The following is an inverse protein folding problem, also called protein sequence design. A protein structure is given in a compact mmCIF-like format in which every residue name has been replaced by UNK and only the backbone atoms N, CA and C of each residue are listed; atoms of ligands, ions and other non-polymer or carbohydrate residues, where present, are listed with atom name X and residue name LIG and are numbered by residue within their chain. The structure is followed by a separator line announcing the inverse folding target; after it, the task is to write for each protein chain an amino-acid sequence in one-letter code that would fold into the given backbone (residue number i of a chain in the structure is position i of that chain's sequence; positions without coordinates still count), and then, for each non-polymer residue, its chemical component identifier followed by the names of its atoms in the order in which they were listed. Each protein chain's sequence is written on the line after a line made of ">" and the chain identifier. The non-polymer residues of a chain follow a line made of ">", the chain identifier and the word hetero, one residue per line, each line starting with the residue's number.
data_IF_743387944985
#
_entry.id   IF_743387944985
#
_cell.length_a   1.000
_cell.length_b   1.000
_cell.length_c   1.000
_cell.angle_alpha   90.00
_cell.angle_beta   90.00
_cell.angle_gamma   90.00
#
_symmetry.space_group_name_H-M   'P 1'
#
loop_
_entity.id
_entity.type
_entity.pdbx_description
1 polymer ?
#
# COMPACT_ATOMS: atom_id res chain seq x y z
N UNK A 1 3.14 26.74 -3.52
CA UNK A 1 2.63 25.36 -2.79
C UNK A 1 3.85 25.31 -1.49
N UNK A 2 4.76 25.15 -1.72
CA UNK A 2 5.94 24.79 -0.45
C UNK A 2 6.83 26.07 0.10
N UNK A 3 6.83 27.04 -0.91
CA UNK A 3 7.28 28.34 0.08
C UNK A 3 5.86 28.87 0.81
N UNK A 4 4.79 29.08 0.52
CA UNK A 4 3.34 29.35 1.40
C UNK A 4 3.51 27.98 2.78
N UNK A 5 4.42 26.98 2.41
CA UNK A 5 4.07 25.99 3.59
C UNK A 5 5.29 26.34 4.66
N UNK A 6 6.47 26.78 4.01
CA UNK A 6 8.00 26.99 4.58
C UNK A 6 8.23 28.35 4.71
N UNK A 7 8.27 28.97 3.55
CA UNK A 7 8.79 30.56 3.92
C UNK A 7 7.58 31.33 4.39
N UNK A 8 6.65 31.38 3.55
CA UNK A 8 5.24 32.61 3.93
C UNK A 8 4.92 32.09 5.40
N UNK A 9 4.56 31.02 5.82
CA UNK A 9 4.03 30.15 7.02
C UNK A 9 4.34 31.34 8.16
N UNK A 10 3.36 31.43 9.04
CA UNK A 10 3.88 31.93 10.62
C UNK A 10 4.32 31.30 11.62
N UNK A 11 5.52 30.90 11.52
CA UNK A 11 6.66 30.48 12.53
C UNK A 11 7.79 30.92 12.26
N UNK A 12 8.90 30.69 13.62
CA UNK A 12 9.94 31.57 13.47
C UNK A 12 10.77 30.15 13.97
N UNK A 13 12.10 29.46 13.56
CA UNK A 13 12.93 29.14 13.88
C UNK A 13 13.81 29.73 14.58
N UNK A 14 14.10 29.57 15.64
CA UNK A 14 15.11 30.58 16.84
C UNK A 14 16.44 29.82 16.82
N UNK A 15 16.34 28.76 16.63
CA UNK A 15 17.49 27.93 16.84
C UNK A 15 17.68 26.51 16.31
N UNK A 16 18.40 26.11 15.20
CA UNK A 16 18.83 25.17 14.32
C UNK A 16 19.14 24.09 15.41
N UNK A 17 18.22 22.55 14.97
CA UNK A 17 18.59 21.63 15.74
C UNK A 17 19.68 21.12 15.58
N UNK A 18 20.29 20.11 16.80
CA UNK A 18 21.71 19.61 17.17
C UNK A 18 21.53 18.75 16.27
N UNK A 19 22.70 18.18 15.08
CA UNK A 19 22.72 16.93 14.88
C UNK A 19 23.41 15.68 15.78
N UNK A 20 23.61 16.32 17.02
CA UNK A 20 23.31 14.48 17.65
C UNK A 20 22.80 13.99 17.52
N UNK A 21 22.66 12.52 17.71
CA UNK A 21 22.00 11.42 17.22
C UNK A 21 20.50 11.03 17.84
N UNK A 22 20.63 11.20 19.03
CA UNK A 22 19.65 11.75 19.65
C UNK A 22 18.52 12.08 19.58
N UNK A 23 18.91 13.97 18.74
CA UNK A 23 18.16 14.51 18.14
C UNK A 23 17.53 14.55 16.36
N UNK A 24 19.08 14.08 15.98
CA UNK A 24 18.78 14.13 14.30
C UNK A 24 18.00 13.02 13.44
N UNK A 25 17.97 12.02 14.75
CA UNK A 25 17.24 10.58 13.92
C UNK A 25 15.58 10.45 14.77
N UNK A 26 14.91 11.74 15.10
CA UNK A 26 13.68 11.96 15.36
C UNK A 26 13.18 13.20 14.98
N UNK A 27 12.17 13.08 13.84
CA UNK A 27 12.02 14.25 13.19
C UNK A 27 11.15 15.04 13.98
N UNK A 28 10.34 14.55 15.47
CA UNK A 28 9.18 15.49 15.87
C UNK A 28 9.84 15.88 17.12
N UNK A 29 11.21 15.95 16.76
CA UNK A 29 12.62 16.81 18.19
C UNK A 29 12.71 17.72 17.17
N UNK A 30 13.67 17.39 16.34
CA UNK A 30 14.60 17.94 15.21
C UNK A 30 13.93 19.16 14.42
N UNK A 31 12.55 19.00 13.99
CA UNK A 31 11.62 20.18 12.97
C UNK A 31 10.46 20.20 13.76
N UNK A 32 10.73 20.45 15.16
CA UNK A 32 9.32 20.69 16.08
C UNK A 32 9.06 22.46 16.09
N UNK A 33 10.13 23.16 15.60
CA UNK A 33 9.62 24.48 15.25
C UNK A 33 8.73 24.59 14.23
N UNK A 34 9.15 22.98 12.88
CA UNK A 34 8.18 23.40 11.88
C UNK A 34 7.02 23.04 12.22
N UNK A 35 5.27 23.66 11.60
CA UNK A 35 4.37 23.30 11.99
C UNK A 35 4.40 22.09 11.31
N UNK A 36 3.54 20.96 12.08
CA UNK A 36 2.96 19.69 11.71
C UNK A 36 2.08 20.13 10.28
N UNK A 37 0.91 20.88 10.64
CA UNK A 37 0.75 21.11 9.16
C UNK A 37 1.15 21.56 7.58
N UNK A 38 2.36 22.41 7.69
CA UNK A 38 3.22 22.13 6.85
C UNK A 38 3.73 21.21 6.31
N UNK A 39 4.31 20.91 7.39
CA UNK A 39 5.18 19.20 6.92
C UNK A 39 4.02 18.49 6.11
N UNK A 40 3.21 17.68 6.91
CA UNK A 40 1.83 16.89 6.37
C UNK A 40 1.20 17.29 5.23
N UNK A 41 1.19 18.61 4.97
CA UNK A 41 0.56 19.12 3.47
C UNK A 41 1.17 18.84 2.36
N UNK A 42 2.91 18.91 2.94
CA UNK A 42 4.04 18.88 1.82
C UNK A 42 3.73 17.62 1.59
N UNK A 43 3.82 16.55 2.94
CA UNK A 43 3.75 14.98 2.50
C UNK A 43 2.55 14.34 0.88
N UNK A 44 1.36 15.31 1.74
CA UNK A 44 0.64 15.04 1.22
C UNK A 44 -0.10 14.94 -0.33
N UNK A 45 0.85 16.18 -1.03
CA UNK A 45 0.79 16.78 -2.03
C UNK A 45 1.68 16.19 -2.75
N UNK A 46 2.68 15.02 -2.17
CA UNK A 46 3.04 14.14 -3.20
C UNK A 46 3.12 12.73 -2.65
N UNK A 47 2.15 12.45 -1.89
CA UNK A 47 1.86 10.80 -1.44
C UNK A 47 2.52 10.23 -1.98
N UNK A 48 2.23 10.01 -2.82
CA UNK A 48 2.50 8.72 -3.91
C UNK A 48 3.92 8.35 -3.84
N UNK A 49 4.23 9.72 -4.40
CA UNK A 49 6.17 9.56 -4.42
C UNK A 49 6.94 9.31 -3.03
N UNK A 50 6.31 10.00 -1.77
CA UNK A 50 7.29 9.77 -0.60
C UNK A 50 6.99 8.24 -0.28
N UNK A 51 5.55 7.66 -0.63
CA UNK A 51 5.33 6.46 -0.16
C UNK A 51 5.99 5.06 -1.07
N UNK A 52 6.53 5.61 -2.84
CA UNK A 52 7.28 4.95 -3.20
C UNK A 52 8.65 5.09 -2.90
N UNK A 53 9.16 6.16 -2.46
CA UNK A 53 10.24 6.44 -1.64
C UNK A 53 10.70 5.27 -0.52
N UNK A 54 10.15 4.72 0.17
CA UNK A 54 10.31 3.79 0.93
C UNK A 54 9.97 2.52 0.27
N UNK A 55 9.02 2.20 -0.50
CA UNK A 55 8.54 1.12 -1.37
C UNK A 55 10.01 0.41 -2.29
N UNK A 56 10.17 1.60 -2.89
CA UNK A 56 11.19 0.86 -3.83
C UNK A 56 12.53 1.62 -3.07
N UNK A 57 12.95 1.96 -1.63
CA UNK A 57 13.83 1.72 -1.15
C UNK A 57 14.69 0.95 -0.93
N UNK A 58 16.12 0.89 -0.71
CA UNK A 58 16.97 0.03 -0.25
C UNK A 58 16.27 -1.45 0.70
N UNK A 59 15.49 -0.57 1.51
CA UNK A 59 14.93 -1.37 2.84
C UNK A 59 13.66 -2.24 2.45
N UNK A 60 13.05 -2.32 1.14
CA UNK A 60 11.91 -3.27 0.69
C UNK A 60 12.82 -3.87 -0.13
N UNK A 61 14.06 -4.22 -0.26
CA UNK A 61 14.63 -5.24 -1.25
C UNK A 61 14.64 -6.48 -0.54
N UNK A 62 13.96 -7.67 -1.08
CA UNK A 62 13.94 -9.16 -0.78
C UNK A 62 12.49 -9.44 -0.02
N UNK A 63 12.52 -10.82 0.25
CA UNK A 63 11.24 -11.11 0.73
C UNK A 63 11.10 -10.71 1.65
N UNK A 64 11.86 -11.31 3.03
CA UNK A 64 12.03 -10.65 4.25
C UNK A 64 11.14 -9.10 4.87
N UNK A 65 11.63 -7.99 3.71
CA UNK A 65 11.59 -6.76 4.37
C UNK A 65 10.01 -6.95 3.93
N UNK A 66 9.45 -7.46 2.50
CA UNK A 66 7.71 -7.50 1.74
C UNK A 66 6.96 -7.92 2.74
N UNK A 67 7.03 -9.06 3.33
CA UNK A 67 6.37 -10.15 4.31
C UNK A 67 5.85 -8.84 5.07
N UNK A 68 5.85 -7.51 5.21
CA UNK A 68 5.03 -6.96 6.29
C UNK A 68 3.33 -6.31 5.54
N UNK A 69 3.32 -6.46 4.06
CA UNK A 69 2.35 -5.94 3.47
C UNK A 69 1.97 -7.17 2.55
N UNK A 70 0.23 -6.95 2.60
CA UNK A 70 -0.43 -7.80 1.65
C UNK A 70 -0.53 -6.94 0.22
N UNK A 71 -0.54 -8.53 -0.62
CA UNK A 71 -0.44 -7.98 -1.87
C UNK A 71 -1.18 -6.76 -2.54
N UNK A 72 -2.33 -6.44 -1.88
CA UNK A 72 -2.63 -5.76 -2.22
C UNK A 72 -3.56 -4.53 -1.35
N UNK A 73 -3.51 -3.43 -0.81
CA UNK A 73 -4.26 -2.73 -0.14
C UNK A 73 -4.38 -1.45 -0.30
N UNK A 74 -5.40 -0.69 0.12
CA UNK A 74 -5.83 0.83 -0.16
C UNK A 74 -5.27 1.27 1.21
N UNK A 75 -4.56 3.06 0.82
CA UNK A 75 -4.46 3.88 1.67
C UNK A 75 -5.11 5.36 1.37
N UNK A 76 -5.63 5.45 2.36
CA UNK A 76 -6.40 6.92 2.47
C UNK A 76 -5.24 7.93 3.57
N UNK A 77 -5.83 9.07 3.63
CA UNK A 77 -5.19 10.51 4.70
C UNK A 77 -5.65 10.48 5.53
N UNK A 78 -5.62 11.16 6.86
CA UNK A 78 -6.39 11.91 7.55
C UNK A 78 -5.93 13.54 7.23
N UNK A 79 -7.72 13.86 7.45
CA UNK A 79 -7.72 15.56 6.84
C UNK A 79 -6.55 16.30 7.73
N UNK A 80 -5.60 16.68 7.01
CA UNK A 80 -4.47 17.59 7.37
C UNK A 80 -5.30 18.68 8.39
N UNK A 81 -6.55 19.28 8.33
CA UNK A 81 -7.32 20.16 8.56
C UNK A 81 -8.01 19.88 9.57
N UNK A 82 -8.14 18.42 9.87
CA UNK A 82 -8.95 18.00 11.01
C UNK A 82 -8.55 18.27 12.81
N UNK A 83 -9.69 18.61 13.59
CA UNK A 83 -9.38 19.13 15.22
C UNK A 83 -8.50 18.30 15.47
N UNK A 84 -8.05 16.93 15.47
CA UNK A 84 -7.85 15.35 15.96
C UNK A 84 -6.37 16.18 15.21
N UNK A 85 -5.95 16.42 14.07
CA UNK A 85 -4.62 16.79 13.50
C UNK A 85 -4.33 18.51 14.05
N UNK A 86 -5.21 19.48 14.33
CA UNK A 86 -5.06 20.80 14.50
C UNK A 86 -4.09 20.99 15.94
N UNK A 87 -4.45 19.91 17.26
CA UNK A 87 -4.07 19.66 18.56
C UNK A 87 -2.75 19.00 18.47
N UNK A 88 -2.24 18.05 17.67
CA UNK A 88 -1.03 17.07 17.39
C UNK A 88 0.22 17.83 18.10
N UNK A 89 0.64 19.02 17.09
CA UNK A 89 2.08 19.26 17.67
C UNK A 89 2.23 19.47 19.02
N UNK A 90 1.95 19.58 20.02
CA UNK A 90 2.30 19.85 21.42
C UNK A 90 2.45 18.00 21.94
N UNK A 91 1.25 17.55 21.46
CA UNK A 91 0.99 15.83 21.93
C UNK A 91 2.41 15.24 21.51
N UNK A 92 2.53 15.40 19.91
CA UNK A 92 3.76 14.92 19.00
C UNK A 92 5.21 15.26 19.82
N UNK A 93 5.30 16.57 20.06
CA UNK A 93 6.63 17.01 21.62
C UNK A 93 6.63 16.08 22.64
N UNK A 94 5.71 15.81 23.49
CA UNK A 94 5.69 15.16 24.44
C UNK A 94 5.66 13.70 24.49
N UNK A 95 5.15 13.07 23.30
CA UNK A 95 5.06 11.79 23.42
C UNK A 95 7.13 11.23 22.13
N UNK A 96 7.49 12.22 21.93
CA UNK A 96 8.59 12.73 21.20
C UNK A 96 9.73 11.48 21.76
N UNK A 97 9.67 11.42 23.10
CA UNK A 97 10.40 10.19 23.75
C UNK A 97 10.06 8.37 23.38
N UNK A 98 8.22 8.32 23.44
CA UNK A 98 8.08 7.36 22.81
C UNK A 98 7.65 6.93 21.15
N UNK A 99 8.17 8.21 20.08
CA UNK A 99 8.37 8.06 18.61
C UNK A 99 9.74 7.60 18.26
N UNK A 100 10.72 7.35 19.25
CA UNK A 100 12.03 7.34 19.00
C UNK A 100 11.62 6.02 17.98
N UNK A 101 13.21 6.33 16.51
CA UNK A 101 12.96 5.62 15.67
C UNK A 101 14.55 4.63 16.25
N UNK A 102 14.09 3.30 15.81
CA UNK A 102 15.50 2.15 15.34
C UNK A 102 16.86 3.30 15.31
N UNK A 103 16.90 3.80 14.29
CA UNK A 103 18.04 4.63 13.65
C UNK A 103 18.79 5.52 14.89
N UNK A 104 18.42 5.32 15.92
CA UNK A 104 18.87 6.38 17.23
C UNK A 104 19.53 5.22 17.89
N UNK A 105 20.10 4.09 18.02
CA UNK A 105 20.58 2.48 18.25
C UNK A 105 21.84 2.43 17.41
N UNK A 106 23.22 2.65 17.78
CA UNK A 106 24.28 2.33 17.22
C UNK A 106 24.35 0.83 17.44
N UNK A 107 24.79 -0.10 16.66
CA UNK A 107 24.94 -1.27 16.92
C UNK A 107 25.40 -2.01 18.19
N UNK A 108 23.90 -2.48 18.59
CA UNK A 108 23.55 -2.85 19.95
C UNK A 108 23.42 -4.34 19.65
N UNK A 109 24.50 -4.56 20.76
CA UNK A 109 24.76 -5.89 20.63
C UNK A 109 23.49 -6.91 21.87
N UNK A 110 22.39 -5.82 22.22
CA UNK A 110 21.22 -6.57 22.87
C UNK A 110 20.10 -6.60 21.96
N UNK A 111 19.91 -7.42 21.31
CA UNK A 111 18.35 -7.37 20.30
C UNK A 111 17.28 -7.44 21.18
N UNK A 112 17.62 -8.29 21.93
CA UNK A 112 16.13 -8.52 22.49
C UNK A 112 15.97 -7.34 23.47
N UNK A 113 16.70 -7.03 24.43
CA UNK A 113 16.44 -5.97 25.53
C UNK A 113 16.43 -4.49 24.40
N UNK A 114 16.92 -4.35 23.30
CA UNK A 114 16.25 -3.03 22.44
C UNK A 114 15.07 -3.27 21.61
N UNK A 115 14.05 -4.29 21.24
CA UNK A 115 13.08 -4.79 20.85
C UNK A 115 12.36 -4.52 22.28
N UNK A 116 12.41 -5.33 23.06
CA UNK A 116 11.44 -5.03 24.67
C UNK A 116 10.88 -2.81 24.85
N UNK A 117 12.26 -2.53 24.76
CA UNK A 117 12.08 -0.87 24.67
C UNK A 117 10.84 -0.53 23.56
N UNK A 118 11.39 -0.52 22.33
CA UNK A 118 10.72 -0.56 21.27
C UNK A 118 9.04 -0.48 21.75
N UNK A 119 8.80 -1.72 21.51
CA UNK A 119 7.29 -2.12 22.01
C UNK A 119 7.07 -1.63 23.20
N UNK A 120 7.53 -1.10 24.31
CA UNK A 120 6.91 -0.66 25.40
C UNK A 120 6.63 0.66 24.85
N UNK A 121 7.48 1.40 24.30
CA UNK A 121 7.44 2.87 23.98
C UNK A 121 6.08 2.90 22.91
N UNK A 122 6.27 2.16 22.03
CA UNK A 122 4.72 2.01 20.99
C UNK A 122 3.77 2.03 21.65
N UNK A 123 3.32 0.77 22.98
CA UNK A 123 1.99 0.59 23.29
C UNK A 123 2.24 2.14 24.00
N UNK A 124 2.58 2.55 24.94
CA UNK A 124 2.62 4.16 25.69
C UNK A 124 2.40 4.99 24.54
N UNK A 125 2.75 5.00 23.61
CA UNK A 125 2.28 5.96 22.66
C UNK A 125 0.91 5.85 21.96
N UNK A 126 0.57 4.32 21.46
CA UNK A 126 -0.77 4.19 21.19
C UNK A 126 -2.25 4.65 22.40
N UNK A 127 -1.71 4.10 23.61
CA UNK A 127 -2.66 4.49 24.90
C UNK A 127 -3.03 5.71 25.27
N UNK A 128 -1.09 6.47 24.86
CA UNK A 128 -1.70 8.38 24.71
C UNK A 128 -2.59 8.79 23.60
N UNK A 129 -2.16 8.36 22.82
CA UNK A 129 -3.03 8.40 21.16
C UNK A 129 -4.36 8.57 21.94
N UNK A 130 -4.64 6.86 21.96
CA UNK A 130 -6.17 6.51 22.82
C UNK A 130 -6.71 7.57 23.54
N UNK A 131 -6.18 7.79 24.36
CA UNK A 131 -7.47 9.01 25.73
C UNK A 131 -7.14 10.66 24.72
N UNK A 132 -5.98 10.60 24.20
CA UNK A 132 -6.41 11.87 23.25
C UNK A 132 -7.51 12.04 22.47
N UNK A 133 -7.63 10.59 21.38
CA UNK A 133 -8.66 10.89 20.68
C UNK A 133 -10.42 10.59 21.70
N UNK A 134 -10.23 10.06 22.71
CA UNK A 134 -11.33 10.02 23.46
C UNK A 134 -11.44 11.46 23.78
N UNK A 135 -10.42 12.11 24.66
CA UNK A 135 -10.83 13.08 25.61
C UNK A 135 -10.78 14.24 24.38
N UNK A 136 -10.74 14.25 23.06
CA UNK A 136 -11.36 15.43 21.86
C UNK A 136 -12.99 14.89 21.28
N UNK A 137 -12.67 13.68 21.42
CA UNK A 137 -13.88 13.60 20.75
C UNK A 137 -15.50 12.90 21.96
N UNK A 138 -15.06 13.35 22.83
CA UNK A 138 -16.24 13.63 23.83
C UNK A 138 -17.19 14.26 24.01
N UNK A 139 -16.59 15.26 23.47
CA UNK A 139 -17.74 16.80 23.74
C UNK A 139 -18.52 17.31 22.74
N UNK A 140 -18.45 16.50 21.85
CA UNK A 140 -19.55 16.59 20.76
C UNK A 140 -19.44 15.57 19.32
N UNK A 141 -18.39 15.23 18.82
CA UNK A 141 -17.72 14.53 17.35
C UNK A 141 -17.69 13.86 17.59
N UNK A 142 -17.94 12.50 16.53
CA UNK A 142 -17.78 11.43 16.37
C UNK A 142 -17.07 10.99 14.93
N UNK A 143 -16.22 10.12 15.24
CA UNK A 143 -15.36 9.96 14.16
C UNK A 143 -16.02 10.05 12.85
N UNK A 144 -16.09 10.44 11.96
CA UNK A 144 -16.90 10.25 10.34
C UNK A 144 -15.83 10.63 9.50
N UNK A 145 -16.41 10.30 8.27
CA UNK A 145 -15.81 10.41 6.68
C UNK A 145 -15.05 11.68 6.58
N UNK A 146 -16.16 13.02 7.00
CA UNK A 146 -15.15 14.14 6.89
C UNK A 146 -13.77 14.14 7.71
N UNK A 147 -13.62 13.28 8.51
CA UNK A 147 -11.62 12.97 8.68
C UNK A 147 -10.75 12.71 7.93
N UNK A 148 -11.24 12.12 6.79
CA UNK A 148 -10.88 11.85 5.71
C UNK A 148 -10.27 12.45 4.79
N UNK A 149 -9.06 12.85 4.55
CA UNK A 149 -8.41 13.73 3.05
C UNK A 149 -9.09 13.85 2.25
N UNK A 150 -9.51 14.53 1.59
CA UNK A 150 -9.87 14.65 -0.08
C UNK A 150 -9.54 15.25 -1.54
N UNK A 151 -8.25 15.38 -0.55
CA UNK A 151 -7.66 15.77 -1.79
C UNK A 151 -7.86 17.06 -2.05
N UNK A 152 -8.04 17.91 -1.04
CA UNK A 152 -8.74 19.39 -1.68
C UNK A 152 -9.27 19.49 -2.52
N UNK A 153 -10.23 18.31 -3.10
CA UNK A 153 -11.17 18.25 -4.17
C UNK A 153 -10.25 18.22 -5.88
N UNK A 154 -8.42 18.44 -6.05
CA UNK A 154 -8.17 17.99 -6.99
C UNK A 154 -6.98 17.74 -7.17
N UNK A 155 -6.63 17.09 -5.75
CA UNK A 155 -5.64 16.23 -5.76
C UNK A 155 -5.64 14.91 -5.27
N UNK A 156 -4.73 13.77 -6.69
CA UNK A 156 -5.27 12.16 -6.94
C UNK A 156 -4.04 11.56 -5.56
N UNK A 157 -3.55 12.40 -4.77
CA UNK A 157 -3.00 11.52 -3.90
C UNK A 157 -3.43 11.47 -2.45
N UNK A 158 -5.26 11.69 -2.65
CA UNK A 158 -5.44 11.46 -1.77
C UNK A 158 -6.28 9.81 -1.53
N UNK A 159 -5.65 9.33 -2.62
CA UNK A 159 -6.01 7.83 -2.58
C UNK A 159 -4.61 7.42 -3.15
N UNK A 160 -3.97 6.30 -2.36
CA UNK A 160 -3.39 5.32 -3.19
C UNK A 160 -3.48 3.63 -3.17
N UNK A 161 -3.20 2.85 -4.27
CA UNK A 161 -3.23 1.18 -3.91
C UNK A 161 -1.84 1.09 -3.62
N UNK A 162 -1.52 -0.22 -2.78
CA UNK A 162 -0.21 -0.52 -3.06
C UNK A 162 -0.17 -2.08 -3.54
N UNK A 163 0.42 -2.29 -4.04
CA UNK A 163 0.21 -3.77 -4.62
C UNK A 163 1.73 -4.38 -4.53
N UNK A 164 1.77 -5.12 -3.95
CA UNK A 164 3.14 -6.18 -3.75
C UNK A 164 3.72 -7.40 -4.66
N UNK A 165 5.06 -7.09 -5.30
CA UNK A 165 5.23 -8.35 -6.05
C UNK A 165 6.65 -8.92 -5.64
N UNK A 166 6.43 -10.15 -5.06
CA UNK A 166 7.61 -11.01 -4.35
C UNK A 166 8.67 -10.25 -3.61
N UNK A 167 9.92 -9.69 -4.19
CA UNK A 167 10.36 -8.76 -3.82
C UNK A 167 10.48 -7.02 -4.45
N UNK A 168 9.01 -6.85 -4.78
CA UNK A 168 9.17 -5.94 -5.29
C UNK A 168 7.91 -5.34 -4.55
N UNK A 169 7.76 -3.86 -5.04
CA UNK A 169 5.72 -3.49 -4.86
C UNK A 169 5.86 -1.94 -5.57
N UNK A 170 4.45 -1.62 -5.72
CA UNK A 170 3.71 -0.60 -6.79
C UNK A 170 3.16 0.04 -5.90
N UNK A 171 3.00 1.28 -6.42
CA UNK A 171 2.46 2.56 -5.72
C UNK A 171 1.64 3.16 -6.70
N UNK A 172 0.39 3.14 -6.79
CA UNK A 172 -0.41 3.66 -7.72
C UNK A 172 -1.49 5.10 -7.08
N UNK A 173 -1.98 6.04 -7.91
CA UNK A 173 -2.98 6.44 -7.43
C UNK A 173 -4.15 5.80 -7.54
N UNK A 174 -5.39 6.13 -6.84
CA UNK A 174 -6.68 5.53 -6.44
C UNK A 174 -6.77 4.74 -6.04
N UNK A 175 -8.23 4.05 -6.15
CA UNK A 175 -8.47 2.73 -5.16
C UNK A 175 -8.52 1.38 -6.66
N UNK A 176 -7.32 0.94 -6.35
CA UNK A 176 -7.85 0.14 -7.59
C UNK A 176 -8.06 -1.24 -7.50
N UNK A 177 -8.77 -1.80 -8.14
CA UNK A 177 -9.13 -3.33 -7.88
C UNK A 177 -10.24 -3.67 -7.14
N UNK A 178 -10.73 -4.68 -6.89
CA UNK A 178 -11.81 -4.96 -6.14
C UNK A 178 -11.32 -4.59 -4.51
N UNK A 179 -12.42 -4.34 -3.50
CA UNK A 179 -11.97 -4.32 -2.30
C UNK A 179 -11.08 -4.84 -1.68
N UNK A 180 -9.91 -4.11 -0.99
CA UNK A 180 -8.76 -5.10 -0.50
C UNK A 180 -9.32 -6.22 1.00
N UNK A 181 -8.61 -7.10 1.48
CA UNK A 181 -8.85 -7.39 2.54
C UNK A 181 -7.91 -6.73 3.62
N UNK A 182 -7.14 -5.11 3.48
CA UNK A 182 -6.90 -4.66 4.31
C UNK A 182 -6.53 -3.30 3.91
N UNK A 183 -6.66 -1.90 4.95
CA UNK A 183 -6.62 -0.73 4.19
C UNK A 183 -6.29 0.61 5.59
N UNK A 184 -5.25 0.95 5.30
CA UNK A 184 -4.65 2.08 6.04
C UNK A 184 -5.20 3.36 5.84
N UNK A 185 -5.43 4.00 7.15
CA UNK A 185 -5.71 5.31 7.29
C UNK A 185 -4.13 5.61 7.55
N UNK A 186 -3.20 6.77 7.26
CA UNK A 186 -2.20 7.34 7.45
C UNK A 186 -2.44 8.59 7.93
N UNK A 187 -2.28 8.79 9.26
CA UNK A 187 -1.50 10.29 9.92
C UNK A 187 -0.47 10.96 9.57
N UNK A 188 -0.46 11.90 10.07
CA UNK A 188 0.66 12.35 9.38
C UNK A 188 1.72 11.89 10.33
N UNK A 189 1.85 11.48 12.28
CA UNK A 189 3.30 11.20 12.65
C UNK A 189 3.06 9.45 12.15
N UNK A 190 2.15 9.11 11.55
CA UNK A 190 2.54 7.77 11.22
C UNK A 190 3.13 7.85 9.22
N UNK A 191 2.83 8.45 8.68
CA UNK A 191 3.28 8.61 7.32
C UNK A 191 5.20 9.53 7.77
N UNK A 192 5.46 10.04 8.53
CA UNK A 192 6.65 10.68 8.97
C UNK A 192 7.28 9.31 9.45
N UNK A 193 6.91 8.73 10.53
CA UNK A 193 7.54 7.65 11.16
C UNK A 193 8.35 6.68 9.58
N UNK A 194 7.18 6.37 9.03
CA UNK A 194 7.66 5.36 7.63
C UNK A 194 8.77 5.93 6.84
N UNK A 195 8.77 7.59 7.06
CA UNK A 195 9.22 8.31 5.98
C UNK A 195 11.14 8.07 6.55
N UNK A 196 10.79 8.32 8.08
CA UNK A 196 12.34 8.10 8.87
C UNK A 196 12.63 7.18 8.93
N UNK A 197 11.90 6.04 9.48
CA UNK A 197 12.16 4.66 9.57
C UNK A 197 12.80 3.73 8.05
N UNK A 198 12.48 4.35 7.03
CA UNK A 198 12.74 3.78 5.74
C UNK A 198 12.99 4.31 4.60
N UNK A 199 13.54 5.47 4.78
CA UNK A 199 14.13 6.12 3.73
C UNK A 199 15.20 7.01 4.71
N UNK A 200 14.70 8.44 5.50
CA UNK A 200 15.97 9.21 5.95
C UNK A 200 16.99 8.46 6.80
N UNK A 201 16.29 7.47 7.90
CA UNK A 201 17.04 6.85 8.60
C UNK A 201 17.71 5.56 8.66
N UNK A 202 16.99 5.04 7.20
CA UNK A 202 17.36 3.92 7.12
C UNK A 202 19.13 3.62 6.78
N UNK A 203 20.01 2.90 7.14
CA UNK A 203 21.13 2.77 6.89
C UNK A 203 21.61 1.68 6.30
N UNK A 204 22.15 1.51 4.93
CA UNK A 204 21.72 0.46 3.99
C UNK A 204 23.26 -0.16 4.36
N UNK A 205 24.27 0.49 4.86
CA UNK A 205 25.57 -0.43 5.40
C UNK A 205 25.63 -0.42 6.98
N UNK A 206 23.81 -0.75 7.48
CA UNK A 206 24.01 -0.93 8.60
C UNK A 206 23.84 -2.31 9.41
N UNK A 207 24.09 -3.17 9.89
CA UNK A 207 24.17 -4.50 10.42
C UNK A 207 22.76 -5.23 10.37
N UNK A 208 23.04 -6.48 10.51
CA UNK A 208 21.69 -7.21 10.35
C UNK A 208 20.27 -6.63 11.42
N UNK A 209 20.89 -6.46 12.54
CA UNK A 209 19.95 -5.98 13.73
C UNK A 209 19.50 -4.40 12.97
N UNK A 210 20.11 -3.59 12.75
CA UNK A 210 18.90 -2.45 12.33
C UNK A 210 18.23 -2.99 11.52
N UNK A 211 18.57 -3.70 10.17
CA UNK A 211 17.24 -4.49 9.18
C UNK A 211 16.45 -4.93 9.93
N UNK A 212 16.90 -6.11 10.69
CA UNK A 212 15.78 -6.57 11.59
C UNK A 212 14.96 -5.83 12.66
N UNK A 213 15.34 -4.80 13.13
CA UNK A 213 14.69 -3.94 13.83
C UNK A 213 13.71 -3.13 13.54
N UNK A 214 14.22 -2.32 11.80
CA UNK A 214 12.84 -1.66 11.13
C UNK A 214 12.42 -2.47 10.42
N UNK A 215 12.34 -3.41 10.24
CA UNK A 215 11.50 -4.54 9.73
C UNK A 215 10.29 -4.95 10.82
N UNK A 216 10.82 -4.55 12.28
CA UNK A 216 10.03 -5.45 13.43
C UNK A 216 9.15 -4.30 13.81
N UNK A 217 9.76 -2.72 13.88
CA UNK A 217 9.20 -1.83 13.76
C UNK A 217 8.01 -1.33 12.53
N UNK A 218 8.72 -1.65 11.44
CA UNK A 218 7.48 -2.16 10.21
C UNK A 218 6.07 -2.31 10.60
N UNK A 219 6.13 -3.67 11.63
CA UNK A 219 4.68 -4.55 11.74
C UNK A 219 4.03 -3.21 12.69
N UNK A 220 4.04 -2.85 14.25
CA UNK A 220 3.67 -1.32 14.01
C UNK A 220 3.17 -0.16 13.52
N UNK A 221 3.83 0.28 12.66
CA UNK A 221 4.01 1.32 11.79
C UNK A 221 2.36 0.73 11.10
N UNK A 222 2.56 -0.20 10.42
CA UNK A 222 1.47 -1.20 9.78
C UNK A 222 0.02 -1.22 10.44
N UNK A 223 0.16 -1.46 11.60
CA UNK A 223 -0.82 -1.86 12.83
C UNK A 223 -1.50 -0.85 13.35
N UNK A 224 -0.70 0.29 13.34
CA UNK A 224 -1.16 1.88 13.81
C UNK A 224 -2.50 1.95 12.69
N UNK A 225 -1.74 1.77 11.31
CA UNK A 225 -2.53 2.48 10.17
C UNK A 225 -4.04 1.62 10.06
N UNK A 226 -3.60 0.53 9.92
CA UNK A 226 -4.95 -0.50 9.71
C UNK A 226 -5.95 -0.47 11.03
N UNK A 227 -5.30 -0.23 12.27
CA UNK A 227 -6.44 0.65 13.37
C UNK A 227 -7.30 1.73 13.44
N UNK A 228 -6.42 2.85 12.50
CA UNK A 228 -6.98 3.67 12.40
C UNK A 228 -7.96 3.75 11.21
N UNK A 229 -8.31 2.56 10.40
CA UNK A 229 -9.30 2.30 9.45
C UNK A 229 -10.04 1.60 10.17
N UNK A 230 -9.59 0.25 10.99
CA UNK A 230 -10.63 -0.24 12.15
C UNK A 230 -11.73 1.08 12.81
N UNK A 231 -11.53 2.01 13.56
CA UNK A 231 -11.70 2.91 14.45
C UNK A 231 -13.29 3.36 13.27
N UNK A 232 -13.02 3.56 12.12
CA UNK A 232 -13.61 4.29 11.24
C UNK A 232 -15.07 3.26 11.12
N UNK A 233 -15.09 1.83 11.42
CA UNK A 233 -16.36 0.95 11.26
C UNK A 233 -17.10 0.75 12.55
N UNK A 234 -18.21 0.34 12.62
CA UNK A 234 -18.78 0.46 13.32
C UNK A 234 -17.96 -0.51 14.64
N UNK A 235 -18.27 -0.37 16.36
CA UNK A 235 -17.32 -1.15 17.31
C UNK A 235 -17.64 -2.44 17.68
N UNK A 236 -18.71 -2.48 16.92
CA UNK A 236 -19.68 -4.16 17.46
C UNK A 236 -19.04 -5.19 16.42
N UNK A 237 -18.40 -4.79 15.21
CA UNK A 237 -17.71 -5.24 13.97
C UNK A 237 -16.37 -5.47 13.94
N UNK A 238 -15.39 -4.58 14.59
CA UNK A 238 -13.94 -3.89 14.75
C UNK A 238 -13.02 -5.41 15.05
N UNK A 239 -13.58 -5.83 16.08
CA UNK A 239 -12.98 -7.10 16.72
C UNK A 239 -12.96 -8.32 15.73
N UNK A 240 -14.21 -8.42 14.97
CA UNK A 240 -14.54 -9.64 14.18
C UNK A 240 -13.87 -9.29 12.95
N UNK A 241 -13.34 -8.04 12.30
CA UNK A 241 -12.65 -7.39 11.15
C UNK A 241 -11.08 -7.79 11.13
N UNK A 242 -10.75 -7.32 12.79
CA UNK A 242 -9.31 -8.04 12.88
C UNK A 242 -8.94 -9.15 13.05
N UNK A 243 -10.26 -10.38 13.35
CA UNK A 243 -9.70 -11.91 13.59
C UNK A 243 -9.75 -12.21 12.01
N UNK A 244 -10.16 -11.84 11.38
CA UNK A 244 -10.15 -12.15 10.07
C UNK A 244 -8.88 -11.49 9.06
N UNK A 245 -8.28 -10.41 9.30
CA UNK A 245 -6.80 -9.74 9.12
C UNK A 245 -6.01 -10.87 9.48
N UNK A 246 -5.96 -11.39 10.72
CA UNK A 246 -5.34 -12.13 11.74
C UNK A 246 -5.70 -13.40 11.65
N UNK A 247 -5.77 -14.20 11.29
CA UNK A 247 -6.74 -15.44 11.14
C UNK A 247 -4.66 -16.19 11.39
N UNK A 248 -5.08 -16.96 12.49
CA UNK A 248 -3.69 -17.98 13.18
C UNK A 248 -3.10 -17.35 13.30
N UNK A 249 -3.07 -15.91 13.90
CA UNK A 249 -2.20 -15.15 14.30
C UNK A 249 -1.88 -15.24 15.76
N UNK A 250 -0.58 -15.10 16.35
CA UNK A 250 -1.15 -15.62 18.03
C UNK A 250 -1.70 -14.12 18.87
N UNK A 251 -2.40 -14.62 20.11
CA UNK A 251 -3.20 -13.67 20.70
C UNK A 251 -2.53 -11.95 21.03
N UNK A 252 -0.69 -12.24 20.94
CA UNK A 252 0.28 -10.90 21.46
C UNK A 252 0.20 -10.13 20.32
N UNK A 253 0.17 -10.83 18.92
CA UNK A 253 0.05 -9.69 17.60
C UNK A 253 -1.10 -9.22 17.76
N UNK A 254 -2.39 -10.17 18.11
CA UNK A 254 -3.71 -9.62 18.04
C UNK A 254 -4.03 -7.88 18.47
N UNK A 255 -3.47 -8.55 20.05
CA UNK A 255 -3.11 -7.46 20.82
C UNK A 255 -2.88 -6.04 20.98
N UNK A 256 -1.69 -5.70 19.78
CA UNK A 256 -1.68 -4.97 19.32
C UNK A 256 -2.45 -3.68 18.52
N UNK A 257 -3.54 -3.98 17.91
CA UNK A 257 -4.26 -3.74 16.93
C UNK A 257 -5.77 -3.44 17.82
N UNK A 258 -6.10 -4.22 18.37
CA UNK A 258 -7.40 -4.18 19.28
C UNK A 258 -7.70 -5.05 20.01
N UNK A 259 -7.42 -4.95 21.55
CA UNK A 259 -6.87 -6.50 22.48
C UNK A 259 -7.00 -5.34 23.92
N UNK A 260 -6.60 -6.34 24.69
CA UNK A 260 -5.68 -5.92 25.77
C UNK A 260 -4.65 -4.33 26.36
N UNK A 261 -4.21 -4.16 24.79
CA UNK A 261 -3.87 -2.89 24.95
C UNK A 261 -4.41 -1.34 24.40
N UNK A 262 -4.96 -1.76 23.74
CA UNK A 262 -5.76 -0.88 22.90
C UNK A 262 -7.55 -1.48 22.64
N UNK A 263 -7.77 -0.34 23.74
CA UNK A 263 -9.58 -0.43 23.85
C UNK A 263 -10.34 0.59 23.66
N UNK A 264 -10.28 0.86 21.87
CA UNK A 264 -10.91 2.18 21.62
C UNK A 264 -12.98 2.01 21.93
N UNK A 265 -13.45 2.22 22.76
CA UNK A 265 -14.79 1.59 23.18
C UNK A 265 -15.67 2.95 22.27
N UNK A 266 -15.08 3.99 22.12
CA UNK A 266 -16.08 4.84 21.12
C UNK A 266 -16.71 4.48 19.69
N UNK A 267 -17.81 4.90 19.77
CA UNK A 267 -18.89 4.35 18.41
C UNK A 267 -17.98 5.45 17.29
N UNK A 268 -18.54 4.81 16.24
CA UNK A 268 -18.31 5.64 14.49
C UNK A 268 -19.37 6.46 14.85
N UNK A 269 -19.54 7.89 13.61
CA UNK A 269 -19.98 8.73 13.26
C UNK A 269 -20.66 8.07 12.21
N UNK A 270 -20.27 7.39 11.52
CA UNK A 270 -20.81 6.92 10.32
C UNK A 270 -21.81 6.32 10.31
N UNK A 271 -23.03 6.71 9.53
CA UNK A 271 -24.22 5.69 9.40
C UNK A 271 -23.86 4.84 8.53
N UNK A 272 -23.68 3.68 8.83
CA UNK A 272 -24.42 2.29 8.09
C UNK A 272 -25.88 1.91 7.94
N UNK A 273 -26.32 1.27 6.73
CA UNK A 273 -27.50 0.64 6.37
C UNK A 273 -27.12 -0.68 6.23
N UNK A 274 -26.28 -1.08 5.82
CA UNK A 274 -25.74 -2.60 5.25
C UNK A 274 -25.37 -3.73 6.34
N UNK A 275 -25.48 -4.49 5.86
CA UNK A 275 -24.52 -6.05 6.98
C UNK A 275 -23.60 -6.27 6.99
N UNK A 276 -23.27 -5.48 5.64
CA UNK A 276 -21.32 -5.47 5.86
C UNK A 276 -20.96 -4.13 5.81
N UNK A 277 -20.32 -3.59 6.83
CA UNK A 277 -20.27 -2.20 7.09
C UNK A 277 -19.04 -2.11 6.40
N UNK A 278 -17.73 -2.99 6.24
CA UNK A 278 -16.30 -2.81 5.65
C UNK A 278 -16.82 -2.94 4.38
N UNK A 279 -17.71 -3.68 3.29
CA UNK A 279 -17.85 -3.23 1.88
C UNK A 279 -18.58 -1.94 1.51
N UNK A 280 -19.23 -1.84 2.93
CA UNK A 280 -19.85 -0.46 2.64
C UNK A 280 -19.18 0.94 2.82
N UNK A 281 -18.13 0.65 3.98
CA UNK A 281 -17.40 1.52 3.97
C UNK A 281 -15.87 2.04 3.03
N UNK A 282 -16.01 0.62 2.25
CA UNK A 282 -15.27 1.05 1.07
C UNK A 282 -15.70 1.88 -0.16
N UNK A 283 -17.32 1.49 -0.08
CA UNK A 283 -18.02 2.46 -1.15
C UNK A 283 -18.08 3.85 -1.00
N UNK A 284 -18.70 4.04 0.64
CA UNK A 284 -18.25 5.43 1.33
C UNK A 284 -17.21 6.18 1.00
N UNK A 285 -15.89 5.32 1.01
CA UNK A 285 -14.43 5.94 0.53
C UNK A 285 -14.50 6.30 -0.95
N UNK A 286 -14.99 5.46 -1.60
CA UNK A 286 -14.88 5.81 -2.97
C UNK A 286 -15.45 6.68 -3.63
N UNK A 287 -16.84 6.81 -2.95
CA UNK A 287 -18.04 7.81 -2.88
C UNK A 287 -17.48 9.35 -2.84
N UNK A 288 -16.95 9.22 -1.47
CA UNK A 288 -16.10 10.76 -0.95
C UNK A 288 -15.07 11.30 -1.66
N UNK A 289 -14.15 10.29 -2.24
CA UNK A 289 -12.96 10.70 -3.59
C UNK A 289 -13.03 10.50 -4.49
N UNK A 290 -14.27 10.53 -4.78
CA UNK A 290 -14.65 10.29 -6.26
C UNK A 290 -14.54 11.27 -7.10
N UNK A 291 -13.83 13.11 -6.12
CA UNK A 291 -13.61 13.72 -7.41
C UNK A 291 -12.56 13.95 -7.34
N UNK A 292 -11.44 13.34 -6.86
CA UNK A 292 -10.21 13.21 -7.13
C UNK A 292 -9.67 11.88 -7.48
N UNK A 293 -10.33 10.91 -7.69
CA UNK A 293 -9.54 9.91 -7.90
C UNK A 293 -9.02 9.48 -8.90
N UNK A 294 -8.02 9.21 -9.24
CA UNK A 294 -7.27 8.75 -10.46
C UNK A 294 -8.06 7.34 -11.10
N UNK A 295 -8.89 7.55 -12.21
CA UNK A 295 -9.44 6.27 -12.54
C UNK A 295 -9.14 5.75 -14.16
N UNK A 296 -7.34 6.02 -14.43
CA UNK A 296 -7.16 5.53 -15.50
C UNK A 296 -7.06 3.67 -15.46
N UNK A 297 -6.69 3.10 -14.02
CA UNK A 297 -6.14 1.81 -14.07
C UNK A 297 -7.87 1.31 -13.88
N UNK A 298 -8.66 1.77 -14.31
CA UNK A 298 -10.37 1.56 -14.19
C UNK A 298 -11.02 0.60 -14.83
N UNK A 299 -10.93 -0.91 -14.95
CA UNK A 299 -11.26 -1.96 -16.13
C UNK A 299 -12.98 -1.20 -16.70
N UNK A 300 -13.22 -0.89 -15.57
CA UNK A 300 -14.88 -0.82 -15.99
C UNK A 300 -15.04 1.06 -17.28
N UNK A 301 -13.68 1.31 -17.14
CA UNK A 301 -13.92 2.41 -18.04
C UNK A 301 -13.16 2.01 -19.33
N UNK A 302 -13.24 0.74 -19.53
CA UNK A 302 -12.60 0.21 -20.98
C UNK A 302 -13.73 -0.24 -22.08
N UNK A 303 -14.30 0.82 -22.86
CA UNK A 303 -15.34 1.07 -23.80
C UNK A 303 -15.12 -0.18 -24.27
N UNK A 304 -15.12 -1.01 -25.10
CA UNK A 304 -15.07 -2.07 -25.92
C UNK A 304 -15.15 -3.46 -25.04
N UNK A 305 -16.56 -3.76 -25.22
CA UNK A 305 -17.02 -4.81 -24.34
C UNK A 305 -16.35 -6.13 -24.05
N UNK A 306 -15.89 -6.53 -26.23
CA UNK A 306 -14.90 -7.64 -26.02
C UNK A 306 -13.75 -7.53 -25.16
N UNK A 307 -12.82 -7.00 -24.58
CA UNK A 307 -11.58 -6.42 -24.11
C UNK A 307 -12.58 -6.89 -22.00
N UNK A 308 -13.32 -5.50 -21.93
CA UNK A 308 -13.68 -4.96 -20.75
C UNK A 308 -14.80 -6.78 -20.02
N UNK A 309 -15.42 -7.31 -20.56
CA UNK A 309 -15.98 -8.20 -19.96
C UNK A 309 -15.45 -9.66 -19.71
N UNK A 310 -14.48 -10.48 -20.70
CA UNK A 310 -13.68 -10.98 -20.49
C UNK A 310 -12.49 -10.75 -19.05
N UNK A 311 -12.16 -9.80 -19.55
CA UNK A 311 -11.25 -9.28 -17.62
C UNK A 311 -11.97 -9.04 -16.58
N UNK A 312 -13.18 -8.69 -16.79
CA UNK A 312 -13.81 -8.78 -15.45
C UNK A 312 -14.06 -10.07 -14.95
N UNK A 313 -14.64 -10.71 -15.66
CA UNK A 313 -14.90 -12.01 -15.43
C UNK A 313 -13.54 -13.23 -14.47
N UNK A 314 -12.37 -12.60 -15.04
CA UNK A 314 -11.15 -12.80 -14.53
C UNK A 314 -10.57 -12.26 -13.13
N UNK A 315 -11.09 -10.88 -12.82
CA UNK A 315 -10.83 -10.25 -11.95
C UNK A 315 -12.12 -10.83 -10.90
N UNK A 316 -13.19 -11.70 -11.15
CA UNK A 316 -14.35 -12.08 -10.64
C UNK A 316 -13.94 -13.32 -10.20
N UNK A 317 -12.51 -14.20 -10.64
CA UNK A 317 -12.56 -15.39 -10.70
C UNK A 317 -11.44 -15.54 -9.39
N UNK A 318 -11.55 -16.47 -8.31
CA UNK A 318 -10.93 -17.24 -7.21
C UNK A 318 -10.72 -18.97 -6.92
N UNK A 319 -9.63 -18.80 -6.61
CA UNK A 319 -9.40 -20.02 -6.43
C UNK A 319 -7.51 -20.48 -6.72
N UNK A 320 -7.08 -21.67 -6.53
CA UNK A 320 -5.79 -22.02 -6.46
C UNK A 320 -5.11 -22.07 -7.81
N UNK A 321 -5.95 -22.10 -9.00
CA UNK A 321 -5.33 -21.83 -10.21
C UNK A 321 -4.60 -20.58 -10.45
N UNK A 322 -4.94 -19.07 -9.90
CA UNK A 322 -4.65 -18.13 -10.16
C UNK A 322 -3.10 -17.97 -9.29
N UNK A 323 -2.84 -18.99 -8.25
CA UNK A 323 -1.83 -19.08 -7.43
C UNK A 323 -0.38 -19.52 -9.28
N UNK A 324 -0.60 -20.05 -9.95
CA UNK A 324 0.28 -20.62 -10.68
C UNK A 324 0.50 -19.55 -11.74
N UNK A 325 -0.52 -18.43 -11.98
CA UNK A 325 -0.29 -17.18 -12.51
C UNK A 325 1.53 -16.10 -11.84
N UNK A 326 2.21 -15.54 -13.02
CA UNK A 326 3.33 -15.16 -12.46
C UNK A 326 2.43 -13.47 -11.74
N UNK A 327 3.32 -13.37 -10.83
CA UNK A 327 2.46 -12.26 -9.51
C UNK A 327 2.19 -11.05 -10.64
N UNK A 328 3.10 -10.61 -11.55
CA UNK A 328 3.45 -9.67 -12.82
C UNK A 328 3.61 -10.34 -13.91
N UNK A 329 1.92 -9.89 -14.88
CA UNK A 329 2.30 -10.06 -15.86
C UNK A 329 1.68 -9.07 -16.84
N UNK A 330 2.73 -8.60 -18.18
CA UNK A 330 1.99 -7.54 -19.00
C UNK A 330 0.65 -8.39 -19.77
N UNK A 331 0.09 -8.02 -20.46
CA UNK A 331 -0.95 -8.68 -21.28
C UNK A 331 -1.47 -7.88 -22.61
N UNK A 332 -0.72 -7.84 -23.62
CA UNK A 332 -1.10 -7.22 -24.95
C UNK A 332 -2.54 -7.77 -25.87
N UNK A 333 -2.93 -6.48 -25.76
CA UNK A 333 -3.98 -7.34 -26.73
C UNK A 333 -3.82 -6.35 -28.20
N UNK A 334 -4.16 -7.81 -28.95
CA UNK A 334 -3.68 -7.20 -30.24
C UNK A 334 -5.31 -7.34 -31.65
N UNK A 335 -5.37 -6.50 -32.33
CA UNK A 335 -6.32 -6.96 -33.59
C UNK A 335 -6.08 -7.64 -34.91
N UNK A 336 -5.99 -8.44 -34.70
CA UNK A 336 -5.47 -9.05 -36.13
C UNK A 336 -6.49 -9.02 -37.79
N UNK A 337 -7.71 -8.80 -36.96
CA UNK A 337 -9.11 -8.76 -38.03
C UNK A 337 -8.89 -7.25 -38.81
N UNK A 338 -8.17 -6.29 -38.56
CA UNK A 338 -8.14 -5.03 -39.18
C UNK A 338 -6.90 -4.99 -40.18
N UNK A 339 -7.01 -4.16 -41.20
CA UNK A 339 -5.82 -4.05 -42.49
C UNK A 339 -4.29 -4.12 -42.04
N UNK A 340 -4.01 -3.40 -40.83
CA UNK A 340 -2.68 -3.62 -40.00
C UNK A 340 -3.05 -4.64 -38.49
N UNK A 341 -2.48 -5.56 -38.37
CA UNK A 341 -2.81 -5.67 -36.97
C UNK A 341 -1.29 -4.95 -36.03
N UNK A 342 -2.57 -4.29 -35.23
CA UNK A 342 -2.53 -3.23 -34.32
C UNK A 342 -2.56 -3.48 -32.94
N UNK A 343 -1.70 -3.19 -32.14
CA UNK A 343 -2.04 -3.07 -30.32
C UNK A 343 -3.21 -2.18 -29.84
N UNK A 344 -3.99 -2.83 -29.78
CA UNK A 344 -5.22 -2.04 -29.17
C UNK A 344 -5.11 -1.49 -27.78
N UNK A 345 -4.28 -2.34 -26.78
CA UNK A 345 -4.76 -2.01 -25.32
C UNK A 345 -3.68 -3.03 -24.65
N UNK A 346 -2.42 -2.26 -23.22
CA UNK A 346 -1.70 -2.96 -22.66
C UNK A 346 -2.60 -3.67 -21.32
N UNK A 347 -2.73 -4.39 -20.63
CA UNK A 347 -3.10 -4.47 -19.12
C UNK A 347 -1.82 -5.17 -18.47
N UNK A 348 -1.98 -4.62 -16.94
CA UNK A 348 -1.00 -5.57 -16.32
C UNK A 348 -1.95 -6.75 -15.35
N UNK A 349 -1.81 -7.99 -15.46
CA UNK A 349 -2.02 -8.84 -14.55
C UNK A 349 -1.49 -8.96 -12.98
N UNK A 350 -2.06 -8.96 -12.17
CA UNK A 350 -1.46 -8.79 -10.79
C UNK A 350 -1.79 -10.09 -9.82
N UNK A 351 -1.12 -11.46 -9.58
CA UNK A 351 -1.77 -11.70 -8.64
C UNK A 351 -2.07 -11.27 -7.04
N UNK A 352 -3.53 -11.55 -6.60
CA UNK A 352 -3.24 -11.44 -5.08
C UNK A 352 -3.34 -12.53 -4.64
N UNK A 353 -2.25 -12.69 -3.87
CA UNK A 353 -1.94 -14.16 -3.31
C UNK A 353 -2.54 -14.16 -1.87
N UNK A 354 -3.33 -14.38 -1.61
CA UNK A 354 -4.01 -14.49 -0.54
C UNK A 354 -3.42 -15.34 0.80
N UNK A 355 -3.00 -14.52 2.14
CA UNK A 355 -2.49 -15.31 3.57
C UNK A 355 -3.76 -14.92 4.70
N UNK A 356 -3.69 -15.77 5.08
CA UNK A 356 -4.09 -16.15 6.83
C UNK A 356 -3.75 -14.89 7.62
N UNK A 357 -2.30 -14.35 7.30
CA UNK A 357 -1.72 -13.16 7.92
C UNK A 357 -0.14 -12.55 7.25
N UNK A 358 -0.20 -11.79 8.01
CA UNK A 358 1.37 -11.14 7.35
C UNK A 358 2.89 -10.84 8.96
N UNK A 359 1.99 -11.59 9.50
CA UNK A 359 2.84 -11.31 11.23
C UNK A 359 4.08 -12.17 11.10
N UNK A 360 4.50 -12.82 10.39
CA UNK A 360 5.57 -13.90 10.07
C UNK A 360 6.98 -13.15 9.21
N UNK A 361 7.64 -13.43 9.67
CA UNK A 361 9.36 -12.80 8.92
C UNK A 361 9.46 -13.90 7.74
N UNK A 362 9.74 -15.08 8.68
CA UNK A 362 10.35 -15.88 7.17
C UNK A 362 9.61 -17.36 6.59
N UNK A 363 8.29 -16.83 7.05
CA UNK A 363 7.01 -18.21 6.59
C UNK A 363 5.41 -17.31 6.09
N UNK A 364 5.34 -17.83 4.78
CA UNK A 364 4.25 -17.15 4.35
C UNK A 364 2.64 -18.00 5.00
N UNK A 365 1.67 -17.61 5.37
CA UNK A 365 0.69 -18.14 5.46
C UNK A 365 -0.66 -18.85 4.44
N UNK A 366 0.03 -19.03 3.50
CA UNK A 366 -0.73 -18.95 2.15
C UNK A 366 -2.11 -20.02 2.69
N UNK A 367 -3.07 -19.16 1.27
CA UNK A 367 -4.71 -19.74 1.34
C UNK A 367 -4.63 -19.54 -0.33
N UNK A 368 -4.43 -20.41 -0.91
CA UNK A 368 -4.22 -20.58 -2.46
C UNK A 368 -6.19 -20.47 -2.70
N UNK A 369 -6.72 -20.98 -1.85
CA UNK A 369 -8.28 -21.41 -2.31
C UNK A 369 -8.92 -19.60 -2.27
N UNK A 370 -8.18 -18.76 -1.90
CA UNK A 370 -8.63 -17.34 -1.43
C UNK A 370 -7.82 -16.36 -2.64
N UNK A 371 -6.67 -17.03 -3.64
CA UNK A 371 -5.97 -16.51 -4.45
C UNK A 371 -7.46 -15.55 -5.68
N UNK A 372 -7.15 -14.42 -5.49
CA UNK A 372 -7.22 -13.53 -6.76
C UNK A 372 -6.62 -12.93 -7.75
N UNK A 373 -7.07 -12.49 -8.58
CA UNK A 373 -6.38 -11.37 -9.89
C UNK A 373 -6.81 -10.11 -9.86
N UNK A 374 -5.66 -9.30 -10.03
CA UNK A 374 -5.89 -7.78 -10.13
C UNK A 374 -5.91 -7.59 -12.11
N UNK A 375 -6.67 -6.82 -12.35
CA UNK A 375 -6.55 -6.77 -13.96
C UNK A 375 -6.70 -4.91 -13.49
N UNK A 376 -5.55 -4.61 -14.58
CA UNK A 376 -5.54 -3.23 -14.89
C UNK A 376 -5.66 -2.49 -16.44
N UNK A 377 -5.79 -1.38 -16.98
CA UNK A 377 -5.28 -0.76 -18.04
C UNK A 377 -3.99 -0.36 -17.72
N UNK A 378 -2.58 -0.48 -18.61
CA UNK A 378 -1.95 0.09 -19.03
C UNK A 378 -0.66 -0.58 -17.71
N UNK A 379 0.48 -0.12 -17.27
CA UNK A 379 1.22 -0.92 -16.78
C UNK A 379 1.64 -0.26 -15.36
N UNK A 380 1.58 -1.35 -14.35
CA UNK A 380 2.19 -1.27 -13.21
C UNK A 380 3.44 -2.29 -12.91
N UNK A 381 3.71 -2.18 -11.51
CA UNK A 381 5.33 -2.47 -11.86
C UNK A 381 6.50 -2.07 -12.76
N UNK A 382 7.79 -2.29 -12.11
CA UNK A 382 8.82 -2.22 -12.95
C UNK A 382 9.51 -3.68 -13.97
N UNK A 383 8.84 -4.93 -13.32
CA UNK A 383 9.36 -6.15 -13.26
C UNK A 383 8.96 -7.06 -13.53
N UNK A 384 7.71 -7.07 -15.10
CA UNK A 384 7.38 -8.00 -15.49
C UNK A 384 7.81 -9.55 -15.38
N UNK A 385 7.39 -10.84 -14.55
CA UNK A 385 7.55 -11.64 -14.68
C UNK A 385 7.49 -12.51 -15.81
N UNK A 386 6.04 -12.20 -16.75
CA UNK A 386 5.83 -13.16 -17.98
C UNK A 386 5.18 -11.51 -19.16
N UNK A 387 5.16 -12.56 -20.37
CA UNK A 387 4.20 -11.43 -21.48
C UNK A 387 3.13 -12.85 -22.16
N UNK A 388 2.19 -11.90 -22.39
CA UNK A 388 1.41 -12.64 -22.80
C UNK A 388 0.68 -11.47 -24.03
N UNK A 389 0.75 -12.36 -25.31
CA UNK A 389 0.02 -11.30 -26.48
C UNK A 389 -0.92 -12.49 -27.20
N UNK A 390 -1.90 -11.65 -27.00
CA UNK A 390 -3.35 -11.99 -27.07
C UNK A 390 -4.20 -11.31 -28.62
N UNK A 391 -4.74 -12.16 -29.60
CA UNK A 391 -6.16 -11.42 -29.92
C UNK A 391 -7.11 -11.03 -29.74
N UNK A 392 -7.61 -10.18 -29.90
CA UNK A 392 -9.30 -9.47 -28.95
C UNK A 392 -9.86 -10.74 -29.19
N UNK A 393 -10.02 -11.33 -30.12
CA UNK A 393 -11.04 -13.01 -30.66
C UNK A 393 -10.92 -13.80 -29.69
N UNK A 394 -9.45 -13.84 -29.16
CA UNK A 394 -8.86 -14.93 -28.39
C UNK A 394 -9.29 -15.03 -26.73
N UNK A 395 -9.31 -13.51 -26.56
CA UNK A 395 -8.98 -13.00 -25.09
C UNK A 395 -10.09 -13.70 -23.97
N UNK A 396 -11.58 -14.51 -24.58
CA UNK A 396 -12.22 -15.49 -23.81
C UNK A 396 -11.27 -16.84 -23.42
N UNK A 397 -10.81 -17.42 -24.95
CA UNK A 397 -10.15 -18.62 -24.63
C UNK A 397 -8.52 -18.32 -23.67
N UNK A 398 -8.23 -17.17 -23.35
CA UNK A 398 -6.78 -16.84 -22.59
C UNK A 398 -7.75 -16.98 -21.14
N UNK A 399 -8.62 -16.29 -20.87
CA UNK A 399 -9.13 -16.34 -19.60
C UNK A 399 -9.58 -17.23 -19.30
N UNK A 400 -10.02 -18.14 -19.84
CA UNK A 400 -10.62 -19.29 -19.50
C UNK A 400 -9.60 -20.35 -19.51
N UNK A 401 -8.49 -20.20 -19.73
CA UNK A 401 -6.79 -20.91 -19.52
C UNK A 401 -6.32 -20.73 -18.35
N UNK A 402 -6.51 -19.46 -17.94
CA UNK A 402 -5.96 -18.82 -16.54
C UNK A 402 -7.04 -19.40 -15.45
N UNK A 403 -8.09 -19.46 -15.56
CA UNK A 403 -9.42 -20.02 -14.75
C UNK A 403 -9.36 -21.60 -14.51
N UNK A 404 -8.80 -22.47 -15.07
CA UNK A 404 -8.79 -23.91 -15.27
C UNK A 404 -7.46 -24.07 -14.80
N UNK A 405 -6.06 -23.47 -14.47
CA UNK A 405 -4.73 -23.62 -14.38
C UNK A 405 -4.89 -24.96 -13.32
N UNK A 406 -4.72 -26.02 -13.33
CA UNK A 406 -4.52 -27.07 -12.10
C UNK A 406 -2.96 -27.53 -11.66
N UNK A 407 -2.39 -27.14 -12.78
CA UNK A 407 -0.91 -27.53 -12.69
C UNK A 407 0.41 -26.84 -13.59
N UNK A 408 1.58 -26.54 -13.06
CA UNK A 408 2.68 -26.24 -14.42
C UNK A 408 2.53 -26.60 -15.60
N UNK A 409 1.80 -28.06 -15.77
CA UNK A 409 1.95 -27.99 -17.04
C UNK A 409 0.84 -27.34 -17.74
N UNK A 410 -0.11 -26.77 -17.12
CA UNK A 410 -1.43 -26.58 -17.85
C UNK A 410 -0.59 -24.88 -18.02
N UNK A 411 0.10 -24.36 -17.33
CA UNK A 411 0.77 -22.99 -16.96
C UNK A 411 1.54 -22.86 -18.51
N UNK A 412 2.84 -24.09 -18.91
CA UNK A 412 3.24 -24.16 -19.98
C UNK A 412 2.74 -24.06 -21.29
N UNK A 413 1.46 -25.12 -20.78
CA UNK A 413 0.94 -24.76 -22.10
C UNK A 413 0.35 -23.11 -22.72
N UNK A 414 -0.65 -22.73 -21.87
CA UNK A 414 -0.43 -21.40 -21.31
C UNK A 414 0.03 -20.57 -22.17
N UNK A 415 1.42 -20.82 -22.37
CA UNK A 415 2.83 -19.85 -22.26
C UNK A 415 2.98 -20.27 -23.56
N UNK A 416 2.50 -21.49 -24.07
CA UNK A 416 2.98 -22.24 -25.50
C UNK A 416 2.33 -21.25 -26.21
N UNK A 417 0.82 -20.99 -26.13
CA UNK A 417 -0.14 -20.71 -26.83
C UNK A 417 -0.24 -18.89 -27.06
N UNK A 418 -0.15 -17.78 -25.86
CA UNK A 418 0.16 -16.21 -25.47
C UNK A 418 1.24 -16.00 -25.23
N UNK A 419 2.23 -16.68 -24.54
CA UNK A 419 2.84 -16.23 -23.92
C UNK A 419 4.47 -15.72 -24.89
N UNK A 420 4.65 -14.89 -24.56
CA UNK A 420 6.74 -14.43 -25.01
C UNK A 420 7.59 -14.52 -24.50
N UNK A 421 7.61 -15.58 -24.58
CA UNK A 421 9.17 -16.16 -23.56
C UNK A 421 10.44 -15.87 -24.09
N UNK A 422 11.35 -15.53 -23.02
CA UNK A 422 12.97 -14.74 -23.33
C UNK A 422 13.12 -15.85 -24.68
N UNK A 423 13.02 -16.65 -25.22
CA UNK A 423 13.24 -17.85 -26.09
C UNK A 423 12.64 -17.21 -27.55
N UNK A 424 11.80 -16.43 -27.84
CA UNK A 424 10.82 -16.15 -28.88
C UNK A 424 11.88 -14.89 -29.54
N UNK A 425 11.76 -15.40 -30.73
CA UNK A 425 13.05 -14.52 -31.54
C UNK A 425 11.91 -12.60 -31.93
N UNK A 426 11.04 -12.63 -31.74
CA UNK A 426 10.48 -11.19 -31.48
C UNK A 426 10.34 -10.66 -30.18
N UNK A 427 11.17 -11.54 -28.94
CA UNK A 427 10.98 -11.28 -27.79
C UNK A 427 11.26 -9.56 -27.46
N UNK A 428 12.26 -9.15 -28.19
CA UNK A 428 12.98 -7.64 -27.67
C UNK A 428 11.89 -6.92 -28.55
N UNK A 429 11.30 -7.00 -30.05
CA UNK A 429 10.24 -6.40 -30.89
C UNK A 429 9.09 -6.11 -29.88
N UNK A 430 8.75 -7.25 -29.54
CA UNK A 430 7.65 -6.84 -28.20
C UNK A 430 7.57 -6.07 -26.92
N UNK A 431 8.92 -6.16 -26.32
CA UNK A 431 9.35 -4.88 -25.08
C UNK A 431 9.32 -3.84 -25.63
N UNK A 432 10.56 -3.67 -26.91
CA UNK A 432 10.11 -2.35 -27.43
C UNK A 432 8.77 -1.93 -27.78
N UNK A 433 8.04 -2.89 -27.93
CA UNK A 433 6.41 -1.83 -28.63
C UNK A 433 5.78 -1.61 -27.05
N UNK A 434 5.96 -2.28 -25.77
CA UNK A 434 5.45 -2.12 -24.65
C UNK A 434 6.22 -1.08 -24.18
N UNK A 435 7.41 -0.62 -24.29
CA UNK A 435 8.02 0.53 -23.52
C UNK A 435 7.76 1.71 -24.39
N UNK A 436 7.57 1.88 -25.94
CA UNK A 436 6.86 2.78 -26.68
C UNK A 436 5.40 3.12 -26.23
N UNK A 437 4.71 2.01 -25.72
CA UNK A 437 3.16 2.43 -25.46
C UNK A 437 3.11 2.94 -23.60
N UNK A 438 4.43 2.25 -23.02
CA UNK A 438 4.46 2.87 -21.83
C UNK A 438 4.95 4.15 -21.43
N UNK A 439 5.76 4.96 -22.36
CA UNK A 439 6.30 6.19 -22.60
C UNK A 439 5.41 7.00 -23.33
N UNK A 440 4.56 6.72 -24.10
CA UNK A 440 3.10 7.47 -24.64
C UNK A 440 2.44 7.68 -23.18
N UNK A 441 1.77 6.94 -22.63
CA UNK A 441 0.74 6.68 -21.90
C UNK A 441 1.48 7.37 -20.38
N UNK A 442 2.72 7.27 -19.94
CA UNK A 442 3.09 7.72 -18.85
C UNK A 442 4.77 8.17 -19.17
N UNK A 443 4.52 9.47 -19.70
CA UNK A 443 6.15 10.26 -20.38
C UNK A 443 6.84 10.48 -19.21
N UNK A 444 6.57 10.86 -17.87
CA UNK A 444 6.85 11.08 -16.98
C UNK A 444 7.82 10.10 -16.19
N UNK A 445 7.02 8.94 -15.73
CA UNK A 445 7.29 7.94 -14.80
C UNK A 445 8.19 6.38 -15.87
N UNK A 446 8.14 6.63 -17.15
CA UNK A 446 8.24 5.66 -17.97
C UNK A 446 9.34 5.20 -17.96
N UNK A 447 9.86 4.46 -17.18
CA UNK A 447 11.43 3.86 -17.28
C UNK A 447 11.51 2.83 -18.07
N UNK A 448 13.02 1.71 -17.85
CA UNK A 448 12.67 0.48 -18.92
C UNK A 448 12.25 -0.71 -17.59
N UNK A 449 11.36 -1.81 -18.30
CA UNK A 449 11.30 -2.75 -17.94
C UNK A 449 12.40 -3.77 -17.59
N UNK A 450 13.06 -4.05 -16.28
CA UNK A 450 13.75 -5.08 -15.90
C UNK A 450 13.27 -6.49 -15.56
N UNK A 451 14.20 -7.52 -16.89
CA UNK A 451 13.73 -8.50 -17.07
C UNK A 451 14.60 -9.72 -15.98
N UNK A 452 15.03 -9.01 -14.87
CA UNK A 452 16.02 -10.24 -13.93
C UNK A 452 14.73 -11.29 -13.77
N UNK A 453 13.44 -10.62 -13.22
CA UNK A 453 12.90 -11.61 -12.42
C UNK A 453 11.88 -12.11 -13.90
N UNK A 454 11.95 -12.48 -14.60
CA UNK A 454 11.25 -12.92 -15.90
C UNK A 454 11.30 -14.22 -15.69
N UNK A 455 10.22 -15.00 -16.12
CA UNK A 455 10.25 -16.52 -15.59
C UNK A 455 10.29 -17.34 -16.90
N UNK A 456 11.28 -18.66 -16.38
CA UNK A 456 11.82 -19.17 -17.18
C UNK A 456 10.93 -20.91 -17.25
N UNK A 457 9.46 -20.88 -17.29
CA UNK A 457 8.91 -22.07 -16.59
C UNK A 457 8.57 -22.69 -17.38
#
# INVERSE_FOLDING_TARGET
>A
MWRTLFLDAPYAVVQLPSYDPEVASNPFVAFQAIPVRSRYRFMLDEAQFIVMGFIKGPVCRGQVALNVIDDRFWVVFLDPDSEVMARSGDFLARQSGNLRLPAEGESNPLLLTTWLRYSAAQNRQLQAKQRKLEETLSRRESITLQHIWNGDGTNANAALTIFRHFDSASVVQGLIGTPPKTAWVLTYSLLERIHYLLVAGFDVYGNVGHQLFSRLYMDFLRMEGEFNFLILLPKEIRTQVRDFWYRDASPAVKDYLLGQRIDFRQQTGIPYVTRDPKTELFGMLRARLAPVLDRSHELARVDDPRIREPLQRLMQAQGPSLSLMPETSFLEIVDRGSDSPRTVAVYTLLEDAARANISHLFEERRLPAEDRMTVTPGFIGAYPNAFFKVDISELPLFVDAITRLGSEADFRQLLSRFGIRRTNPGFWQHSDTLHRQFRAQNPTEAGLFDYNRFENR
#
